data_IF_454278756038
#
_entry.id   IF_454278756038
#
_cell.length_a   1.000
_cell.length_b   1.000
_cell.length_c   1.000
_cell.angle_alpha   90.00
_cell.angle_beta   90.00
_cell.angle_gamma   90.00
#
_symmetry.space_group_name_H-M   'P 1'
#
loop_
_entity.id
_entity.type
_entity.pdbx_description
1 polymer ?
#
# COMPACT_ATOMS: atom_id res chain seq x y z
N UNK A 1 20.67 -44.99 -3.35
CA UNK A 1 20.95 -43.45 -3.88
C UNK A 1 20.30 -42.93 -5.32
N UNK A 2 19.19 -42.69 -4.71
CA UNK A 2 18.22 -42.36 -6.51
C UNK A 2 18.31 -41.05 -6.57
N UNK A 3 18.92 -39.75 -7.27
CA UNK A 3 18.96 -38.90 -7.37
C UNK A 3 17.70 -38.86 -8.49
N UNK A 4 16.38 -38.35 -8.36
CA UNK A 4 16.08 -38.35 -9.33
C UNK A 4 15.92 -36.60 -10.25
N UNK A 5 16.15 -36.23 -11.26
CA UNK A 5 16.22 -35.13 -11.49
C UNK A 5 14.57 -34.07 -10.99
N UNK A 6 14.25 -33.14 -9.94
CA UNK A 6 13.58 -32.66 -10.04
C UNK A 6 13.17 -31.09 -10.78
N UNK A 7 12.31 -31.47 -11.77
CA UNK A 7 12.17 -30.58 -12.73
C UNK A 7 11.72 -29.18 -12.04
N UNK A 8 11.71 -28.13 -13.01
CA UNK A 8 10.33 -26.76 -11.97
C UNK A 8 9.54 -27.08 -11.40
N UNK A 9 8.59 -27.20 -11.84
CA UNK A 9 7.13 -27.74 -11.38
C UNK A 9 7.20 -28.66 -10.55
N UNK A 10 8.10 -29.60 -10.04
CA UNK A 10 8.09 -30.19 -8.77
C UNK A 10 8.32 -29.87 -7.54
N UNK A 11 9.44 -28.43 -8.18
CA UNK A 11 10.18 -27.97 -7.11
C UNK A 11 9.22 -26.74 -6.89
N UNK A 12 8.23 -26.42 -7.50
CA UNK A 12 7.31 -25.46 -7.90
C UNK A 12 6.25 -25.82 -6.56
N UNK A 13 5.66 -27.07 -6.40
CA UNK A 13 4.52 -27.82 -6.09
C UNK A 13 5.15 -27.74 -4.51
N UNK A 14 6.43 -28.78 -4.33
CA UNK A 14 7.27 -28.28 -3.30
C UNK A 14 6.78 -27.03 -2.16
N UNK A 15 7.10 -26.04 -3.16
CA UNK A 15 7.35 -25.32 -2.83
C UNK A 15 6.38 -24.86 -1.81
N UNK A 16 5.17 -24.85 -2.81
CA UNK A 16 3.84 -24.26 -2.21
C UNK A 16 3.40 -24.96 -0.82
N UNK A 17 3.42 -26.02 -1.09
CA UNK A 17 3.02 -26.90 0.11
C UNK A 17 3.78 -26.85 1.28
N UNK A 18 5.09 -26.18 1.42
CA UNK A 18 5.87 -25.85 2.00
C UNK A 18 5.66 -24.65 2.29
N UNK A 19 5.28 -23.48 1.68
CA UNK A 19 4.40 -22.31 2.14
C UNK A 19 2.86 -22.26 2.96
N UNK A 20 2.42 -23.59 2.55
CA UNK A 20 1.32 -23.60 3.57
C UNK A 20 1.20 -24.20 4.76
N UNK A 21 2.11 -24.74 4.73
CA UNK A 21 2.61 -25.71 6.03
C UNK A 21 3.46 -24.60 6.96
N UNK A 22 4.14 -24.05 6.28
CA UNK A 22 4.63 -22.66 7.22
C UNK A 22 3.71 -21.77 7.46
N UNK A 23 3.05 -22.12 6.64
CA UNK A 23 1.49 -20.78 7.09
C UNK A 23 0.60 -21.18 8.38
N UNK A 24 0.14 -22.45 8.24
CA UNK A 24 -0.55 -23.13 9.25
C UNK A 24 0.07 -23.23 10.78
N UNK A 25 1.83 -23.53 10.42
CA UNK A 25 2.48 -23.70 11.66
C UNK A 25 2.80 -22.22 12.58
N UNK A 26 2.71 -21.15 11.60
CA UNK A 26 2.83 -19.61 12.17
C UNK A 26 1.55 -19.22 12.63
N UNK A 27 -0.02 -19.70 12.13
CA UNK A 27 -0.84 -19.82 12.64
C UNK A 27 -1.17 -20.69 13.84
N UNK A 28 -0.51 -21.66 14.25
CA UNK A 28 -0.91 -22.35 15.34
C UNK A 28 0.27 -21.74 16.39
N UNK A 29 1.55 -21.42 16.03
CA UNK A 29 2.44 -20.52 16.29
C UNK A 29 1.69 -19.22 17.68
N UNK A 30 1.44 -18.92 16.50
CA UNK A 30 0.56 -17.66 17.14
C UNK A 30 -1.29 -17.63 18.32
N UNK A 31 -1.73 -18.78 17.79
CA UNK A 31 -2.50 -19.22 18.14
C UNK A 31 -2.09 -19.55 20.34
N UNK A 32 -1.23 -20.24 19.69
CA UNK A 32 -0.15 -20.87 21.36
C UNK A 32 0.05 -19.47 22.20
N UNK A 33 0.42 -18.28 21.08
CA UNK A 33 1.59 -17.31 21.81
C UNK A 33 0.00 -16.82 22.80
N UNK A 34 -0.82 -16.52 21.85
CA UNK A 34 -2.50 -15.90 22.23
C UNK A 34 -2.88 -16.73 23.64
N UNK A 35 -3.01 -17.80 23.92
CA UNK A 35 -3.16 -18.72 24.74
C UNK A 35 -2.17 -18.35 26.14
N UNK A 36 -0.85 -18.16 25.57
CA UNK A 36 0.07 -18.00 26.63
C UNK A 36 -0.39 -16.39 27.57
N UNK A 37 -0.49 -15.66 26.26
CA UNK A 37 -0.68 -13.98 26.91
C UNK A 37 -2.04 -14.17 27.31
N UNK A 38 -2.99 -14.80 27.12
CA UNK A 38 -4.10 -14.91 27.91
C UNK A 38 -4.07 -15.91 29.31
N UNK A 39 -3.32 -16.32 29.25
CA UNK A 39 -3.24 -16.91 30.96
C UNK A 39 -1.90 -16.27 31.29
N UNK A 40 -1.45 -15.87 31.42
CA UNK A 40 -0.24 -14.27 32.15
C UNK A 40 -1.38 -13.14 32.14
N UNK A 41 -2.21 -12.68 31.37
CA UNK A 41 -3.44 -11.85 31.52
C UNK A 41 -4.21 -11.91 32.67
N UNK A 42 -4.81 -13.24 33.16
CA UNK A 42 -5.31 -13.65 33.85
C UNK A 42 -4.63 -13.55 35.88
N UNK A 43 -3.26 -13.95 35.51
CA UNK A 43 -2.31 -13.68 36.66
C UNK A 43 -2.03 -12.46 37.22
N UNK A 44 -1.65 -11.83 35.99
CA UNK A 44 -1.57 -10.17 36.19
C UNK A 44 -2.72 -9.09 36.62
N UNK A 45 -3.98 -9.55 36.14
CA UNK A 45 -5.08 -9.27 36.90
C UNK A 45 -5.28 -9.13 38.11
N UNK A 46 -5.42 -10.58 39.11
CA UNK A 46 -5.44 -10.38 39.86
C UNK A 46 -4.67 -9.74 40.97
N UNK A 47 -3.08 -9.29 40.58
CA UNK A 47 -2.39 -8.68 41.35
C UNK A 47 -2.80 -7.78 41.30
N UNK A 48 -3.50 -6.62 40.33
CA UNK A 48 -3.85 -5.44 40.28
C UNK A 48 -4.81 -4.88 40.69
N UNK A 49 -5.93 -5.89 40.45
CA UNK A 49 -7.07 -5.92 41.15
C UNK A 49 -7.23 -5.22 42.60
N UNK A 50 -6.14 -6.02 43.26
CA UNK A 50 -6.38 -5.84 45.13
C UNK A 50 -5.32 -4.57 44.93
N UNK A 51 -4.55 -4.11 43.79
CA UNK A 51 -3.79 -2.69 44.79
C UNK A 51 -5.12 -1.46 44.16
N UNK A 52 -5.66 -1.71 43.43
CA UNK A 52 -6.57 -0.05 42.66
C UNK A 52 -7.48 -0.55 43.38
N UNK A 53 -8.28 -1.40 44.15
CA UNK A 53 -9.83 -1.31 45.28
C UNK A 53 -9.02 -0.07 46.47
N UNK A 54 -7.79 -0.31 46.65
CA UNK A 54 -7.36 0.84 47.61
C UNK A 54 -7.14 2.20 47.22
N UNK A 55 -7.30 2.49 46.47
CA UNK A 55 -7.65 3.83 45.28
C UNK A 55 -8.55 4.67 44.94
N UNK A 56 -9.61 3.75 44.57
CA UNK A 56 -10.78 4.46 44.06
C UNK A 56 -12.17 4.50 45.16
N UNK A 57 -11.86 4.74 46.05
CA UNK A 57 -12.87 5.37 47.16
C UNK A 57 -12.69 6.33 47.61
N UNK A 58 -12.46 7.07 46.72
CA UNK A 58 -12.48 8.83 47.15
C UNK A 58 -12.69 9.65 46.54
N UNK A 59 -13.22 9.23 44.66
CA UNK A 59 -13.85 10.08 43.67
C UNK A 59 -15.09 10.05 43.06
N UNK A 60 -16.04 8.88 43.01
CA UNK A 60 -16.75 8.08 42.48
C UNK A 60 -17.85 7.96 43.27
N UNK A 61 -18.23 9.33 44.16
CA UNK A 61 -19.74 9.32 44.96
C UNK A 61 -20.91 10.24 44.34
N UNK A 62 -21.00 10.03 43.34
CA UNK A 62 -22.07 11.41 42.75
C UNK A 62 -21.87 10.92 40.55
N UNK A 63 -22.92 10.54 40.50
CA UNK A 63 -24.25 9.72 40.03
C UNK A 63 -24.37 8.57 39.96
N UNK A 64 -25.01 7.69 40.71
CA UNK A 64 -25.14 6.72 40.81
C UNK A 64 -27.13 6.67 41.07
N UNK A 65 -27.94 7.32 40.05
CA UNK A 65 -28.94 7.30 40.46
C UNK A 65 -29.54 7.20 38.83
N UNK A 66 -29.83 6.06 37.87
CA UNK A 66 -30.88 5.51 37.52
C UNK A 66 -30.59 4.34 36.77
N UNK A 67 -30.34 2.98 37.17
CA UNK A 67 -31.13 1.67 36.61
C UNK A 67 -30.23 1.21 35.11
N UNK A 68 -29.66 0.43 35.74
CA UNK A 68 -29.00 -0.79 34.46
C UNK A 68 -29.98 -0.90 33.77
N UNK A 69 -30.30 0.09 32.90
CA UNK A 69 -31.19 -1.04 31.48
C UNK A 69 -29.91 -0.48 30.17
N UNK A 70 -29.91 -1.32 29.36
CA UNK A 70 -28.89 -0.96 28.61
C UNK A 70 -29.60 -0.09 27.27
N UNK A 71 -29.55 1.17 27.22
CA UNK A 71 -30.37 1.81 26.05
C UNK A 71 -29.94 1.13 24.68
N UNK A 72 -31.20 1.14 24.41
CA UNK A 72 -30.94 0.13 22.75
C UNK A 72 -31.60 1.69 21.61
N UNK A 73 -30.92 1.64 20.32
CA UNK A 73 -31.05 2.80 19.68
C UNK A 73 -32.66 3.48 19.11
N UNK A 74 -33.72 2.50 19.98
CA UNK A 74 -34.86 3.39 20.30
C UNK A 74 -35.11 4.02 20.78
N UNK A 75 -33.91 4.68 21.75
CA UNK A 75 -34.27 5.32 23.35
C UNK A 75 -33.39 6.54 22.82
N UNK A 76 -32.48 6.27 22.43
CA UNK A 76 -31.55 7.38 21.95
C UNK A 76 -31.98 8.05 20.58
N UNK A 77 -31.52 9.20 20.38
CA UNK A 77 -31.86 10.61 19.06
C UNK A 77 -31.06 9.72 17.96
N UNK A 78 -31.92 10.09 17.27
CA UNK A 78 -30.94 9.50 15.80
C UNK A 78 -29.90 10.49 15.28
N UNK A 79 -28.89 9.18 14.93
CA UNK A 79 -27.67 9.54 14.96
C UNK A 79 -26.89 10.52 13.45
N UNK A 80 -28.11 10.07 12.81
CA UNK A 80 -27.72 10.93 11.00
C UNK A 80 -28.77 12.08 11.03
N UNK A 81 -29.28 12.50 12.84
CA UNK A 81 -30.22 14.02 12.64
C UNK A 81 -29.26 15.18 13.52
N UNK A 82 -28.03 14.04 13.62
CA UNK A 82 -27.60 15.37 15.17
C UNK A 82 -26.76 15.93 13.78
N UNK A 83 -27.06 18.04 13.93
CA UNK A 83 -26.55 18.95 13.21
C UNK A 83 -24.74 18.72 13.10
N UNK A 84 -24.41 19.58 12.59
CA UNK A 84 -22.65 19.53 11.97
C UNK A 84 -22.16 20.35 13.35
N UNK A 85 -21.37 19.44 14.19
CA UNK A 85 -20.89 20.28 15.44
C UNK A 85 -21.82 19.92 16.58
N UNK A 86 -22.76 18.99 16.85
CA UNK A 86 -23.77 18.49 17.67
C UNK A 86 -22.98 17.73 18.42
N UNK A 87 -23.31 17.65 19.35
CA UNK A 87 -23.06 16.86 20.31
C UNK A 87 -23.39 15.24 20.46
N UNK A 88 -22.28 14.05 20.24
CA UNK A 88 -22.64 12.93 20.11
C UNK A 88 -22.40 12.57 21.85
N UNK A 89 -22.20 12.85 22.81
CA UNK A 89 -21.68 12.74 24.24
C UNK A 89 -22.76 11.70 25.19
N UNK A 90 -24.14 11.90 24.74
CA UNK A 90 -24.71 10.64 25.09
C UNK A 90 -25.13 9.44 24.29
N UNK A 91 -24.03 8.99 23.35
CA UNK A 91 -24.10 7.67 23.23
C UNK A 91 -22.64 7.12 23.53
N UNK A 92 -21.94 7.82 24.54
CA UNK A 92 -21.03 7.19 24.73
C UNK A 92 -20.78 6.94 26.23
N UNK A 93 -21.82 6.92 26.83
CA UNK A 93 -22.25 6.49 27.96
C UNK A 93 -21.99 5.09 28.22
N UNK A 94 -21.98 4.44 29.42
CA UNK A 94 -21.57 3.18 29.71
C UNK A 94 -22.80 1.96 29.50
N UNK A 95 -23.83 2.50 29.44
CA UNK A 95 -25.22 1.66 29.80
C UNK A 95 -25.59 1.94 28.08
N UNK A 96 -24.94 2.17 27.10
CA UNK A 96 -25.26 2.13 25.90
C UNK A 96 -24.90 1.07 24.76
N UNK A 97 -25.71 0.62 23.70
CA UNK A 97 -25.72 -0.87 23.31
C UNK A 97 -24.51 -0.38 22.27
N UNK A 98 -23.97 -1.59 22.26
CA UNK A 98 -22.12 -1.20 21.34
C UNK A 98 -22.69 -1.07 20.01
N UNK A 99 -23.88 -1.58 19.03
CA UNK A 99 -24.36 -1.00 17.62
C UNK A 99 -24.56 0.19 17.54
N UNK A 100 -25.53 0.45 18.70
CA UNK A 100 -25.75 2.48 18.56
C UNK A 100 -24.82 2.94 19.02
N UNK A 101 -23.84 2.19 19.81
CA UNK A 101 -22.45 3.71 19.76
C UNK A 101 -21.41 3.41 18.38
N UNK A 102 -21.37 2.07 17.66
CA UNK A 102 -21.12 2.11 16.76
C UNK A 102 -21.25 3.04 15.39
N UNK A 103 -23.19 2.77 15.66
CA UNK A 103 -23.71 3.75 14.39
C UNK A 103 -23.64 5.20 14.70
N UNK A 104 -23.53 6.00 15.34
CA UNK A 104 -23.32 7.20 16.36
C UNK A 104 -21.72 7.87 15.56
N UNK A 105 -20.67 7.09 16.08
CA UNK A 105 -19.76 7.21 15.42
C UNK A 105 -19.55 7.23 13.95
N UNK A 106 -20.40 6.03 13.44
CA UNK A 106 -19.93 6.28 11.68
C UNK A 106 -20.36 7.29 11.62
N UNK A 107 -21.69 8.75 12.06
CA UNK A 107 -22.22 9.31 11.64
C UNK A 107 -21.55 10.53 12.03
N UNK A 108 -20.81 10.91 13.41
CA UNK A 108 -20.07 11.62 13.78
C UNK A 108 -18.90 11.62 12.71
N UNK A 109 -17.98 10.91 12.18
CA UNK A 109 -16.70 10.76 11.46
C UNK A 109 -17.75 11.06 9.62
N UNK A 110 -18.77 11.07 9.38
CA UNK A 110 -19.17 11.00 8.46
C UNK A 110 -19.56 12.41 7.91
N UNK A 111 -19.45 13.45 8.68
CA UNK A 111 -19.45 14.77 9.35
C UNK A 111 -18.49 15.85 8.13
N UNK A 112 -19.30 16.29 7.26
CA UNK A 112 -17.87 17.18 6.47
C UNK A 112 -16.92 17.56 7.05
N UNK A 113 -16.52 18.32 8.06
CA UNK A 113 -16.01 18.81 8.90
C UNK A 113 -14.16 17.59 9.25
N UNK A 114 -14.70 16.47 9.33
CA UNK A 114 -13.84 15.78 9.26
C UNK A 114 -13.40 14.83 7.83
N UNK A 115 -12.98 15.40 6.77
CA UNK A 115 -13.53 14.56 5.82
C UNK A 115 -12.42 15.89 4.77
N UNK A 116 -12.26 17.35 5.83
CA UNK A 116 -11.05 18.28 4.65
C UNK A 116 -9.64 17.77 5.70
N UNK A 117 -8.87 17.99 4.50
CA UNK A 117 -7.39 17.25 4.63
C UNK A 117 -6.88 18.99 4.65
N UNK A 118 -5.69 19.32 5.43
CA UNK A 118 -4.65 20.10 5.32
C UNK A 118 -4.21 20.80 4.06
N UNK A 119 -4.08 19.52 3.23
CA UNK A 119 -2.95 19.83 1.88
C UNK A 119 -1.50 20.12 2.00
N UNK A 120 -1.20 19.50 3.59
CA UNK A 120 0.18 19.45 3.41
C UNK A 120 0.87 17.91 3.25
N UNK A 121 0.28 17.36 3.55
CA UNK A 121 0.43 15.81 3.02
C UNK A 121 0.55 15.27 1.26
N UNK A 122 1.93 14.97 1.08
CA UNK A 122 2.10 14.75 0.02
C UNK A 122 1.52 13.54 -0.85
N UNK A 123 1.10 12.61 -0.66
CA UNK A 123 0.59 11.70 -1.17
C UNK A 123 -0.92 11.39 -0.66
N UNK A 124 -1.67 12.61 -0.08
CA UNK A 124 -3.60 12.72 0.27
C UNK A 124 -4.67 13.26 -0.76
N UNK A 125 -3.47 13.13 -1.88
CA UNK A 125 -4.66 13.63 -3.21
C UNK A 125 -5.88 12.08 -3.26
N UNK A 126 -7.10 12.73 -4.00
CA UNK A 126 -7.94 11.96 -4.07
C UNK A 126 -7.75 10.97 -5.92
N UNK A 127 -7.38 9.92 -5.31
CA UNK A 127 -7.05 8.66 -6.34
C UNK A 127 -8.53 7.84 -7.13
N UNK A 128 -9.51 8.21 -6.33
CA UNK A 128 -11.16 7.51 -6.18
C UNK A 128 -10.78 7.68 -8.04
N UNK A 129 -11.16 8.60 -7.96
CA UNK A 129 -11.52 9.14 -9.63
C UNK A 129 -10.29 9.10 -10.73
N UNK A 130 -9.63 8.78 -10.77
CA UNK A 130 -8.52 8.99 -11.70
C UNK A 130 -8.96 8.75 -13.44
N UNK A 131 -8.68 9.70 -14.25
CA UNK A 131 -9.09 9.64 -15.56
C UNK A 131 -9.05 8.43 -16.54
N UNK A 132 -9.36 7.68 -16.84
CA UNK A 132 -8.84 6.71 -18.28
C UNK A 132 -8.61 7.12 -19.07
N UNK A 133 -7.55 6.61 -19.22
CA UNK A 133 -7.24 6.35 -20.63
C UNK A 133 -8.23 6.61 -21.88
N UNK A 134 -8.08 7.18 -22.83
CA UNK A 134 -8.73 6.84 -24.09
C UNK A 134 -8.39 5.53 -24.90
N UNK A 135 -9.36 5.15 -26.07
CA UNK A 135 -8.28 3.73 -26.82
C UNK A 135 -7.30 4.11 -27.71
N UNK A 136 -7.32 5.27 -28.06
CA UNK A 136 -6.21 5.70 -29.08
C UNK A 136 -5.06 6.30 -28.20
N UNK A 137 -4.97 6.82 -26.89
CA UNK A 137 -4.11 7.24 -26.05
C UNK A 137 -3.22 5.88 -25.19
N UNK A 138 -3.97 5.01 -25.21
CA UNK A 138 -3.42 3.98 -25.05
C UNK A 138 -3.26 2.66 -25.78
N UNK A 139 -3.57 2.71 -27.09
CA UNK A 139 -3.15 2.24 -28.27
C UNK A 139 -1.78 2.51 -28.98
N UNK A 140 -1.58 4.06 -28.58
CA UNK A 140 0.01 4.49 -28.61
C UNK A 140 0.69 4.47 -27.60
N UNK A 141 0.81 4.65 -26.42
CA UNK A 141 1.76 3.99 -25.47
C UNK A 141 1.42 2.36 -25.53
N UNK A 142 1.06 1.30 -26.14
CA UNK A 142 1.07 0.37 -26.44
C UNK A 142 1.98 0.05 -27.60
N UNK A 143 1.80 0.39 -28.63
CA UNK A 143 2.95 1.19 -29.76
C UNK A 143 4.23 1.41 -29.20
N UNK A 144 4.36 2.48 -28.73
CA UNK A 144 5.82 2.92 -28.26
C UNK A 144 6.09 2.33 -27.30
N UNK A 145 5.91 1.45 -26.96
CA UNK A 145 6.50 0.49 -25.79
C UNK A 145 6.71 -0.62 -26.92
N UNK A 146 6.17 -1.29 -28.00
CA UNK A 146 6.24 -2.50 -28.20
C UNK A 146 7.80 -1.83 -29.13
N UNK A 147 7.18 -0.93 -30.27
CA UNK A 147 8.51 0.06 -30.92
C UNK A 147 10.02 -0.19 -30.42
N UNK A 148 9.72 0.23 -28.72
CA UNK A 148 11.09 0.05 -27.95
C UNK A 148 11.57 -1.48 -27.49
N UNK A 149 10.57 -2.61 -27.10
CA UNK A 149 11.23 -3.51 -27.05
C UNK A 149 11.65 -4.58 -28.31
N UNK A 150 11.33 -4.32 -29.43
CA UNK A 150 11.70 -4.32 -30.84
C UNK A 150 12.97 -4.36 -30.98
N UNK A 151 13.03 -2.94 -30.38
CA UNK A 151 14.21 -2.50 -30.94
C UNK A 151 15.53 -2.68 -30.42
N UNK A 152 15.13 -2.63 -28.90
CA UNK A 152 16.36 -3.57 -28.28
C UNK A 152 16.42 -5.26 -28.43
N UNK A 153 15.69 -5.91 -28.88
CA UNK A 153 15.75 -7.08 -29.00
C UNK A 153 16.64 -7.07 -30.32
N UNK A 154 16.24 -6.38 -31.13
CA UNK A 154 17.10 -6.10 -32.54
C UNK A 154 18.80 -5.54 -32.36
N UNK A 155 19.21 -4.69 -31.84
CA UNK A 155 19.89 -3.83 -31.04
C UNK A 155 21.20 -5.71 -30.15
N UNK A 156 20.36 -6.76 -29.60
CA UNK A 156 20.91 -7.30 -28.87
C UNK A 156 21.04 -8.32 -30.13
N UNK A 157 20.39 -8.58 -30.61
CA UNK A 157 20.48 -9.57 -31.82
C UNK A 157 21.98 -9.23 -33.15
N UNK A 158 22.01 -7.68 -33.28
CA UNK A 158 23.05 -7.12 -33.86
C UNK A 158 24.68 -6.92 -32.70
N UNK A 159 24.56 -7.17 -31.47
CA UNK A 159 25.31 -7.35 -30.88
C UNK A 159 25.80 -8.58 -30.66
N UNK A 160 25.08 -9.57 -30.82
CA UNK A 160 25.25 -11.21 -30.86
C UNK A 160 26.00 -11.91 -31.76
N UNK A 161 25.39 -10.83 -32.98
CA UNK A 161 25.86 -11.13 -34.15
C UNK A 161 27.05 -10.79 -35.07
N UNK A 162 27.51 -9.13 -33.90
CA UNK A 162 29.15 -8.74 -33.55
C UNK A 162 29.96 -9.82 -32.93
N UNK A 163 29.65 -9.94 -31.99
CA UNK A 163 30.48 -10.95 -30.95
C UNK A 163 30.49 -12.37 -31.95
N UNK A 164 29.86 -12.89 -32.67
CA UNK A 164 29.97 -14.30 -33.30
C UNK A 164 30.73 -14.02 -34.69
N UNK A 165 31.09 -13.10 -35.02
CA UNK A 165 31.95 -12.41 -36.26
C UNK A 165 33.32 -11.96 -35.50
N UNK A 166 33.41 -11.64 -34.53
CA UNK A 166 34.67 -11.70 -34.22
C UNK A 166 35.54 -12.46 -33.29
N UNK A 167 34.37 -13.57 -32.96
CA UNK A 167 35.00 -15.10 -32.53
C UNK A 167 35.12 -15.68 -33.61
N UNK A 168 34.56 -15.65 -34.97
CA UNK A 168 35.07 -16.04 -36.24
C UNK A 168 36.21 -16.12 -36.86
N UNK A 169 36.18 -14.49 -36.65
CA UNK A 169 37.66 -13.63 -37.10
C UNK A 169 38.91 -14.05 -37.01
N UNK A 170 38.50 -14.75 -35.56
CA UNK A 170 39.71 -15.15 -34.61
C UNK A 170 40.49 -16.83 -35.20
N UNK A 171 39.66 -17.46 -35.44
CA UNK A 171 39.42 -19.14 -35.94
C UNK A 171 40.23 -18.98 -37.16
N UNK A 172 40.59 -17.83 -38.11
CA UNK A 172 41.17 -18.16 -39.42
C UNK A 172 42.44 -17.70 -39.45
N UNK A 173 43.04 -17.50 -38.11
CA UNK A 173 44.31 -16.66 -38.23
C UNK A 173 45.04 -17.48 -36.93
N UNK A 174 45.22 -19.00 -37.06
CA UNK A 174 46.64 -19.27 -36.17
C UNK A 174 48.07 -19.36 -37.11
N UNK A 175 48.90 -18.86 -37.33
CA UNK A 175 49.73 -18.31 -36.97
C UNK A 175 50.77 -16.50 -36.97
N UNK A 176 51.66 -17.45 -36.19
CA UNK A 176 52.27 -16.21 -35.61
C UNK A 176 52.63 -14.88 -35.19
N UNK A 177 53.12 -14.85 -34.07
CA UNK A 177 53.98 -13.28 -33.64
C UNK A 177 53.19 -12.51 -32.67
N UNK A 178 53.25 -12.81 -31.10
CA UNK A 178 53.72 -11.84 -30.32
C UNK A 178 53.36 -10.34 -30.62
N UNK A 179 52.70 -9.63 -29.33
CA UNK A 179 52.98 -8.62 -28.75
C UNK A 179 52.75 -7.15 -29.41
N UNK A 180 51.43 -6.44 -29.42
CA UNK A 180 51.43 -4.65 -28.88
C UNK A 180 50.72 -4.36 -30.15
N UNK A 181 49.63 -3.77 -29.83
CA UNK A 181 49.30 -1.85 -30.24
C UNK A 181 48.58 -1.75 -29.41
N UNK A 182 48.48 -0.75 -28.68
CA UNK A 182 46.97 -0.32 -28.10
C UNK A 182 46.38 0.11 -29.25
N UNK A 183 44.99 0.24 -28.89
CA UNK A 183 44.13 0.99 -29.40
C UNK A 183 42.71 1.42 -28.53
N UNK A 184 42.87 2.72 -27.81
CA UNK A 184 41.74 3.33 -27.42
C UNK A 184 40.26 3.46 -28.16
N UNK A 185 39.56 2.72 -28.05
CA UNK A 185 38.22 2.71 -28.73
C UNK A 185 37.35 3.38 -27.37
N UNK A 186 37.35 4.85 -28.27
CA UNK A 186 36.27 5.85 -27.50
C UNK A 186 34.83 4.81 -27.09
N UNK A 187 34.40 5.36 -26.26
CA UNK A 187 33.03 4.79 -25.63
C UNK A 187 32.39 6.11 -25.84
N UNK A 188 31.44 6.14 -27.06
CA UNK A 188 30.91 6.62 -27.05
C UNK A 188 29.40 6.55 -26.48
N UNK A 189 29.61 7.68 -25.24
CA UNK A 189 28.40 7.26 -24.45
C UNK A 189 27.35 7.96 -25.19
N UNK A 190 26.49 7.55 -26.00
CA UNK A 190 25.47 8.30 -26.47
C UNK A 190 24.69 8.06 -25.15
N UNK A 191 24.04 8.88 -24.96
CA UNK A 191 23.42 9.10 -23.28
C UNK A 191 21.71 7.98 -24.12
N UNK A 192 21.76 7.25 -22.91
CA UNK A 192 20.00 7.03 -23.36
C UNK A 192 19.06 8.13 -22.90
N UNK A 193 18.48 8.44 -24.67
CA UNK A 193 17.56 9.75 -24.71
C UNK A 193 16.42 9.06 -23.78
N UNK A 194 16.20 10.37 -22.38
CA UNK A 194 15.28 9.83 -21.27
C UNK A 194 14.12 9.99 -22.46
N UNK A 195 13.36 8.68 -21.93
CA UNK A 195 11.97 8.22 -22.52
C UNK A 195 11.09 9.74 -22.43
N UNK A 196 11.22 10.42 -21.39
CA UNK A 196 10.77 11.62 -20.55
C UNK A 196 11.08 13.26 -21.07
N UNK A 197 11.83 13.28 -22.40
CA UNK A 197 11.81 14.84 -23.00
C UNK A 197 10.70 15.08 -23.63
N UNK A 198 9.31 15.01 -23.31
CA UNK A 198 8.39 15.94 -23.08
C UNK A 198 8.69 16.68 -22.36
N UNK A 199 8.86 18.55 -22.72
CA UNK A 199 8.93 19.36 -21.93
C UNK A 199 8.46 18.76 -20.73
N UNK A 200 8.92 18.81 -19.90
CA UNK A 200 7.93 18.70 -18.28
C UNK A 200 7.49 19.97 -18.32
N UNK A 201 6.50 20.32 -18.71
CA UNK A 201 5.51 21.27 -18.28
C UNK A 201 5.79 20.82 -16.46
N UNK A 202 6.52 21.86 -15.50
CA UNK A 202 6.08 21.84 -14.34
C UNK A 202 4.90 21.39 -13.60
N UNK A 203 4.13 20.47 -14.09
CA UNK A 203 2.79 20.40 -13.60
C UNK A 203 3.63 19.27 -11.81
N UNK A 204 4.16 20.31 -11.26
CA UNK A 204 3.94 20.01 -9.96
C UNK A 204 2.65 19.28 -9.26
N UNK A 205 2.65 17.99 -8.78
CA UNK A 205 1.56 17.12 -8.82
C UNK A 205 0.85 17.84 -7.48
N UNK A 206 1.26 18.56 -6.91
CA UNK A 206 0.34 19.77 -5.70
C UNK A 206 0.56 20.94 -6.41
N UNK A 207 0.53 21.07 -7.16
CA UNK A 207 -0.03 22.93 -8.02
C UNK A 207 -1.43 23.17 -7.93
N UNK A 208 -2.05 24.13 -7.13
CA UNK A 208 -3.02 24.49 -7.27
C UNK A 208 -3.58 24.68 -8.55
N UNK A 209 -4.63 24.27 -8.91
CA UNK A 209 -5.70 24.55 -10.46
C UNK A 209 -4.95 26.15 -10.24
N UNK A 210 -5.08 26.92 -11.66
CA UNK A 210 -4.85 28.14 -11.69
C UNK A 210 -6.55 28.00 -12.31
N UNK A 211 -7.51 28.35 -11.86
CA UNK A 211 -8.99 28.14 -12.12
C UNK A 211 -8.74 30.02 -12.85
N UNK A 212 -8.78 29.46 -13.97
CA UNK A 212 -9.41 30.90 -14.98
C UNK A 212 -10.43 31.10 -15.06
N UNK A 213 -11.49 30.32 -14.73
CA UNK A 213 -12.67 30.41 -15.15
C UNK A 213 -14.08 30.96 -14.01
N UNK A 214 -14.05 32.20 -14.16
CA UNK A 214 -15.09 33.09 -13.10
C UNK A 214 -16.85 32.42 -13.35
N UNK A 215 -17.18 31.76 -12.39
CA UNK A 215 -18.32 31.06 -12.20
C UNK A 215 -18.95 32.32 -11.92
N UNK A 216 -19.29 33.30 -13.02
CA UNK A 216 -20.97 34.03 -13.06
C UNK A 216 -21.87 33.79 -12.20
N UNK A 217 -22.20 34.62 -11.45
CA UNK A 217 -22.63 34.72 -9.83
C UNK A 217 -24.69 34.86 -10.40
N UNK A 218 -25.29 33.97 -11.18
CA UNK A 218 -26.69 34.21 -11.24
C UNK A 218 -27.18 34.70 -9.76
N UNK A 219 -27.99 35.96 -9.63
CA UNK A 219 -28.63 36.44 -8.87
C UNK A 219 -30.23 35.65 -9.26
#
# INVERSE_FOLDING_TARGET
MSNKPSGLFSRWTQRRQQVEEERLAEEAATARAQEKTDEQDLSDLEVTESQLESSLVQESDQEATDEAKVLTAEDLPDPDKIEVGGSFASFMGANVDPTAKAAALKALWKQPQYNEIDGLLEYALDYSNQPKLSAEQSAEIAKKIFRHVTKKEDEVKEQELAQAAEDHATESADESTTASLSNETHIDSEAPEDILDIESDDLSQNAPDSEGETKETVV
#
